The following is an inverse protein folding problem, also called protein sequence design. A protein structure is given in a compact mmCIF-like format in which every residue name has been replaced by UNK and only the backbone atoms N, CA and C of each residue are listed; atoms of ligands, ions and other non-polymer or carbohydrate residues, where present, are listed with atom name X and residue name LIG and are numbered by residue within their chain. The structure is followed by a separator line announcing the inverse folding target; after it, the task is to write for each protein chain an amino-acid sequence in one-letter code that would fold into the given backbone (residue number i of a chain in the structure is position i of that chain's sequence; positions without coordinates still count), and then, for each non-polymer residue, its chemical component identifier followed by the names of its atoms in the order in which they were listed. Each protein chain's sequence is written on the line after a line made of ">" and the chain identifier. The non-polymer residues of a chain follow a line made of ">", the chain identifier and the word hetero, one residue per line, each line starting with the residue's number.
data_IF_675949460144
#
_entry.id   IF_675949460144
#
_cell.length_a   1.000
_cell.length_b   1.000
_cell.length_c   1.000
_cell.angle_alpha   90.00
_cell.angle_beta   90.00
_cell.angle_gamma   90.00
#
_symmetry.space_group_name_H-M   'P 1'
#
loop_
_entity.id
_entity.type
_entity.pdbx_description
1 polymer ?
#
# COMPACT_ATOMS: atom_id res chain seq x y z
N UNK A 1 2.18 -24.40 -14.39
CA UNK A 1 1.39 -23.39 -13.68
C UNK A 1 0.92 -23.56 -12.03
N UNK A 2 0.74 -23.40 -10.82
CA UNK A 2 -0.12 -23.44 -10.04
C UNK A 2 -1.31 -22.76 -9.64
N UNK A 3 -2.21 -23.59 -9.41
CA UNK A 3 -4.06 -23.20 -9.64
C UNK A 3 -3.57 -21.95 -8.85
N UNK A 4 -4.81 -20.66 -9.53
CA UNK A 4 -5.00 -19.81 -8.32
C UNK A 4 -5.95 -19.59 -7.59
N UNK A 5 -5.18 -18.76 -5.82
CA UNK A 5 -5.37 -19.26 -4.76
C UNK A 5 -6.14 -17.80 -4.46
N UNK A 6 -7.37 -17.37 -3.91
CA UNK A 6 -7.23 -16.60 -3.15
C UNK A 6 -6.83 -16.22 -1.97
N UNK A 7 -7.13 -17.66 -1.66
CA UNK A 7 -7.00 -17.27 0.27
C UNK A 7 -5.69 -17.10 -0.01
N UNK A 8 -4.74 -17.71 -0.29
CA UNK A 8 -2.88 -17.76 -0.70
C UNK A 8 -2.67 -16.39 -0.76
N UNK A 9 -2.97 -15.40 -2.03
CA UNK A 9 -2.79 -14.70 -2.49
C UNK A 9 -2.90 -13.41 -1.17
N UNK A 10 -4.28 -13.58 -0.74
CA UNK A 10 -4.94 -12.46 0.53
C UNK A 10 -3.94 -12.49 1.47
N UNK A 11 -3.96 -13.80 2.18
CA UNK A 11 -2.98 -14.18 3.35
C UNK A 11 -1.49 -13.67 3.07
N UNK A 12 -0.70 -14.11 2.03
CA UNK A 12 0.79 -13.45 1.78
C UNK A 12 0.97 -11.54 1.54
N UNK A 13 -0.24 -11.15 0.52
CA UNK A 13 -0.36 -9.56 0.58
C UNK A 13 -0.86 -9.31 2.44
N UNK A 14 -1.48 -9.65 2.88
CA UNK A 14 -1.66 -9.31 4.32
C UNK A 14 -0.62 -9.27 4.75
N UNK A 15 0.29 -10.47 5.07
CA UNK A 15 1.55 -10.66 5.57
C UNK A 15 2.57 -9.79 5.49
N UNK A 16 2.23 -9.24 4.20
CA UNK A 16 3.08 -8.55 3.73
C UNK A 16 2.93 -6.67 5.00
N UNK A 17 1.72 -6.73 4.41
CA UNK A 17 1.27 -5.59 5.04
C UNK A 17 1.50 -5.65 6.52
N UNK A 18 0.99 -6.77 7.16
CA UNK A 18 1.57 -6.36 8.47
C UNK A 18 3.16 -6.54 9.02
N UNK A 19 3.83 -7.12 8.41
CA UNK A 19 5.79 -6.66 8.01
C UNK A 19 5.77 -4.96 8.08
N UNK A 20 5.43 -4.57 6.97
CA UNK A 20 5.61 -3.16 6.72
C UNK A 20 5.01 -2.43 7.78
N UNK A 21 3.44 -2.69 8.24
CA UNK A 21 2.58 -1.73 9.33
C UNK A 21 3.48 -1.81 10.58
N UNK A 22 4.30 -3.33 11.14
CA UNK A 22 5.02 -3.16 12.06
C UNK A 22 6.29 -2.28 11.85
N UNK A 23 7.25 -2.51 11.03
CA UNK A 23 8.18 -1.71 10.64
C UNK A 23 7.42 0.02 10.78
N UNK A 24 6.32 0.31 10.57
CA UNK A 24 6.14 1.77 10.42
C UNK A 24 5.48 1.87 12.40
N UNK A 25 4.22 1.12 12.51
CA UNK A 25 4.20 1.70 14.09
C UNK A 25 5.65 1.56 14.82
N UNK A 26 6.60 1.04 15.16
CA UNK A 26 7.93 1.19 15.46
C UNK A 26 8.76 1.99 15.76
N UNK A 27 8.89 2.72 14.01
CA UNK A 27 9.44 3.75 13.40
C UNK A 27 8.96 4.94 13.48
N UNK A 28 7.40 5.26 13.34
CA UNK A 28 7.01 6.13 13.67
C UNK A 28 7.19 6.86 14.56
N UNK A 29 7.11 7.04 15.75
CA UNK A 29 7.24 7.43 17.25
C UNK A 29 8.98 8.44 17.12
N UNK A 30 9.67 8.05 16.23
CA UNK A 30 11.09 8.06 15.97
C UNK A 30 11.13 9.23 14.93
N UNK A 31 10.28 9.66 14.26
CA UNK A 31 9.91 10.72 12.95
C UNK A 31 9.12 11.50 13.48
N UNK A 32 8.00 10.93 14.13
CA UNK A 32 6.63 11.39 14.28
C UNK A 32 6.16 11.64 15.98
N UNK A 33 7.23 12.20 16.94
CA UNK A 33 7.12 12.57 17.98
C UNK A 33 5.50 12.65 19.05
N UNK A 34 5.11 13.27 18.21
CA UNK A 34 3.17 13.32 18.39
C UNK A 34 2.63 12.44 17.93
N UNK A 35 3.16 11.31 17.41
CA UNK A 35 2.36 10.66 16.97
C UNK A 35 1.60 9.24 18.05
N UNK A 36 0.91 9.64 18.46
CA UNK A 36 0.09 8.84 19.35
C UNK A 36 -0.16 7.28 19.70
N UNK A 37 -0.49 6.60 20.40
CA UNK A 37 -0.74 4.92 19.75
C UNK A 37 -1.84 5.13 19.12
N UNK A 38 -2.88 5.98 18.92
CA UNK A 38 -3.90 5.16 18.04
C UNK A 38 -3.70 5.43 16.32
N UNK A 39 -2.50 6.50 16.47
CA UNK A 39 -1.99 6.88 14.78
C UNK A 39 -1.60 5.28 14.48
N UNK A 40 -0.76 5.26 15.33
CA UNK A 40 0.20 4.14 15.31
C UNK A 40 -0.49 2.79 15.08
N UNK A 41 -1.07 2.55 15.53
CA UNK A 41 -2.29 1.24 15.38
C UNK A 41 -3.24 1.45 13.72
N UNK A 42 -3.58 2.73 14.06
CA UNK A 42 -3.81 3.12 12.40
C UNK A 42 -3.54 2.84 11.59
N UNK A 43 -2.29 3.29 11.39
CA UNK A 43 -1.24 3.35 10.26
C UNK A 43 -0.87 1.26 10.16
N UNK A 44 -0.42 0.73 11.36
CA UNK A 44 -0.89 -0.81 11.46
C UNK A 44 -1.46 -1.63 10.25
N UNK A 45 -3.21 -0.94 10.93
CA UNK A 45 -3.74 -1.89 10.07
C UNK A 45 -4.49 -1.08 8.75
N UNK A 46 -3.38 0.08 8.55
CA UNK A 46 -4.10 0.46 7.62
C UNK A 46 -3.16 -0.12 6.18
N UNK A 47 -1.50 -0.85 6.62
CA UNK A 47 -0.55 -1.13 5.79
C UNK A 47 -1.84 -3.07 5.71
N UNK A 48 -2.10 -3.67 6.95
CA UNK A 48 -2.46 -4.67 6.47
C UNK A 48 -3.49 -4.45 5.58
N UNK A 49 -4.72 -3.91 5.67
CA UNK A 49 -5.92 -3.62 4.85
C UNK A 49 -5.89 -3.12 3.24
N UNK A 50 -4.52 -2.25 3.04
CA UNK A 50 -4.16 -2.04 1.76
C UNK A 50 -3.16 -3.10 1.08
N UNK A 51 -2.61 -4.11 1.64
CA UNK A 51 -2.15 -5.52 1.24
C UNK A 51 -3.47 -6.35 1.15
N UNK A 52 -4.48 -6.17 2.12
CA UNK A 52 -5.57 -7.21 1.82
C UNK A 52 -6.04 -6.80 0.58
N UNK A 53 -6.23 -5.32 -0.06
CA UNK A 53 -7.36 -5.11 -0.90
C UNK A 53 -6.37 -5.38 -2.16
N UNK A 54 -4.68 -5.13 -2.01
CA UNK A 54 -4.19 -5.77 -2.94
C UNK A 54 -4.30 -7.22 -3.65
N UNK A 55 -4.06 -7.57 -2.53
CA UNK A 55 -4.41 -9.20 -2.58
C UNK A 55 -5.34 -9.60 -3.09
N UNK A 56 -6.92 -9.37 -3.07
CA UNK A 56 -7.65 -9.24 -3.53
C UNK A 56 -8.00 -8.86 -4.97
N UNK A 57 -8.22 -8.06 -5.74
CA UNK A 57 -7.82 -7.16 -6.85
C UNK A 57 -6.71 -7.74 -7.70
N UNK A 58 -5.41 -8.01 -7.34
CA UNK A 58 -4.68 -8.78 -8.79
C UNK A 58 -4.91 -10.26 -8.63
N UNK A 59 -6.34 -10.44 -8.71
CA UNK A 59 -7.00 -11.83 -8.97
C UNK A 59 -7.81 -11.72 -10.50
N UNK A 60 -7.63 -10.32 -10.76
CA UNK A 60 -8.06 -9.39 -12.08
C UNK A 60 -7.01 -9.43 -12.68
N UNK A 61 -7.41 -10.17 -13.97
CA UNK A 61 -6.31 -10.60 -15.03
C UNK A 61 -6.68 -9.72 -16.00
N UNK A 62 -8.21 -9.22 -16.46
CA UNK A 62 -8.32 -7.97 -17.30
C UNK A 62 -9.37 -6.96 -16.47
N UNK A 63 -9.79 -5.91 -16.70
CA UNK A 63 -10.16 -5.07 -16.56
C UNK A 63 -11.90 -5.32 -16.74
N UNK A 64 -12.84 -5.31 -16.01
CA UNK A 64 -14.15 -5.65 -16.06
C UNK A 64 -15.09 -4.97 -16.71
N UNK A 65 -14.96 -3.79 -17.27
CA UNK A 65 -15.59 -2.96 -17.82
C UNK A 65 -14.87 -3.04 -19.25
N UNK A 66 -13.76 -2.46 -19.39
CA UNK A 66 -12.96 -2.40 -20.53
C UNK A 66 -12.46 -3.74 -21.40
N UNK A 67 -12.32 -5.45 -20.67
CA UNK A 67 -12.09 -6.14 -21.07
C UNK A 67 -10.16 -6.33 -21.43
N UNK A 68 -9.71 -4.96 -21.04
CA UNK A 68 -7.91 -4.80 -21.45
C UNK A 68 -7.27 -6.09 -19.96
N UNK A 69 -6.34 -6.18 -20.82
CA UNK A 69 -5.06 -7.11 -19.67
C UNK A 69 -4.77 -5.88 -19.07
N UNK A 70 -4.68 -6.55 -17.54
CA UNK A 70 -4.01 -5.79 -16.35
C UNK A 70 -3.34 -6.63 -15.55
N UNK A 71 -2.13 -6.29 -16.17
CA UNK A 71 -1.07 -6.83 -15.25
C UNK A 71 -1.09 -6.58 -13.97
N UNK A 72 -0.72 -7.74 -12.68
CA UNK A 72 -0.58 -7.19 -11.69
C UNK A 72 0.08 -6.39 -11.07
N UNK A 73 1.78 -5.59 -11.97
CA UNK A 73 2.59 -5.43 -11.97
C UNK A 73 2.34 -3.37 -11.98
N UNK A 74 1.01 -3.46 -12.28
CA UNK A 74 0.56 -2.22 -13.05
C UNK A 74 -0.43 -1.52 -11.93
N UNK A 75 -1.87 -3.14 -11.68
CA UNK A 75 -2.44 -2.58 -10.76
C UNK A 75 -2.49 -2.62 -9.33
N UNK A 76 -1.22 -3.35 -8.76
CA UNK A 76 -1.11 -3.49 -7.48
C UNK A 76 -0.43 -2.25 -7.09
N UNK A 77 0.51 -1.17 -8.06
CA UNK A 77 0.93 -0.26 -7.43
C UNK A 77 -0.21 1.31 -7.83
N UNK A 78 -0.80 0.67 -8.61
CA UNK A 78 -1.77 1.65 -9.68
C UNK A 78 -2.59 1.93 -7.75
N UNK A 79 -3.14 0.94 -7.40
CA UNK A 79 -4.24 0.49 -6.37
C UNK A 79 -3.17 1.40 -4.73
N UNK A 80 -1.96 0.78 -4.99
CA UNK A 80 -1.39 1.41 -3.97
C UNK A 80 -0.88 2.90 -3.53
N UNK A 81 -0.35 3.45 -4.69
CA UNK A 81 -0.73 5.11 -5.20
C UNK A 81 -1.85 5.95 -5.10
N UNK A 82 -2.99 4.88 -5.53
CA UNK A 82 -4.26 5.29 -5.15
C UNK A 82 -4.87 5.36 -4.18
N UNK A 83 -4.37 4.81 -3.25
CA UNK A 83 -5.25 4.57 -1.53
C UNK A 83 -4.16 5.53 -1.03
N UNK A 84 -2.75 5.91 -1.31
CA UNK A 84 -2.18 6.40 -0.42
C UNK A 84 -2.47 8.35 -0.94
N UNK A 85 -2.77 8.09 -2.22
CA UNK A 85 -2.63 9.47 -2.67
C UNK A 85 -4.41 10.20 -1.89
N UNK A 86 -5.33 9.09 -2.02
CA UNK A 86 -7.08 9.50 -0.96
C UNK A 86 -6.18 9.82 0.70
N UNK A 87 -5.04 8.94 1.21
CA UNK A 87 -5.08 9.31 2.32
C UNK A 87 -4.54 10.55 2.38
N UNK A 88 -3.45 11.01 1.83
CA UNK A 88 -2.68 12.49 1.54
C UNK A 88 -3.99 13.21 1.53
N UNK A 89 -4.65 13.20 0.69
CA UNK A 89 -5.75 14.38 0.28
C UNK A 89 -6.60 14.42 1.94
N UNK A 90 -6.99 13.34 2.43
CA UNK A 90 -7.73 13.57 3.48
C UNK A 90 -6.85 14.07 4.83
N UNK A 91 -5.75 13.93 4.81
CA UNK A 91 -5.10 14.27 5.98
C UNK A 91 -3.88 15.08 5.67
N UNK A 92 -3.95 15.91 5.02
CA UNK A 92 -3.06 16.92 3.90
C UNK A 92 -1.55 17.62 5.52
N UNK A 93 -2.42 18.31 5.62
CA UNK A 93 -1.97 19.48 6.74
C UNK A 93 -1.03 18.33 7.87
N UNK A 94 -1.54 16.91 8.08
CA UNK A 94 -0.86 16.29 9.02
C UNK A 94 0.19 15.89 8.70
N UNK A 95 0.39 15.34 7.39
CA UNK A 95 1.24 14.71 6.62
C UNK A 95 2.31 16.11 6.33
N UNK A 96 1.55 17.08 5.77
CA UNK A 96 2.47 18.60 5.38
C UNK A 96 3.45 18.88 7.18
N UNK A 97 2.73 18.82 8.20
CA UNK A 97 3.65 18.75 9.68
C UNK A 97 4.66 18.44 9.28
N UNK A 98 4.04 16.67 9.43
CA UNK A 98 5.26 16.04 8.87
C UNK A 98 6.40 16.04 8.60
N UNK A 99 6.48 16.33 7.28
CA UNK A 99 7.38 16.78 6.36
C UNK A 99 8.14 18.05 7.08
N UNK A 100 7.38 18.82 7.24
CA UNK A 100 8.28 20.03 7.55
C UNK A 100 9.19 19.83 8.56
N UNK A 101 8.49 19.07 9.78
CA UNK A 101 8.82 18.98 10.95
C UNK A 101 10.12 18.06 10.31
N UNK A 102 10.42 17.35 9.77
CA UNK A 102 12.32 16.07 9.53
C UNK A 102 12.57 16.80 8.62
N UNK A 103 12.37 17.68 7.49
CA UNK A 103 13.01 17.86 6.14
C UNK A 103 13.07 19.45 6.33
N UNK A 104 12.16 20.28 7.11
CA UNK A 104 12.28 21.69 6.95
C UNK A 104 11.48 21.86 5.31
N UNK A 105 11.23 23.43 5.18
CA UNK A 105 10.56 23.94 4.03
C UNK A 105 11.64 23.96 2.92
N UNK A 106 12.36 22.71 2.61
CA UNK A 106 13.60 22.96 1.84
C UNK A 106 12.43 21.98 0.43
N UNK A 107 12.02 22.59 -0.44
CA UNK A 107 11.26 22.84 -1.84
C UNK A 107 10.47 21.22 -1.68
N UNK A 108 11.01 20.40 -2.81
CA UNK A 108 10.15 19.12 -2.95
C UNK A 108 9.92 18.26 -1.85
N UNK A 109 10.79 18.19 -0.77
CA UNK A 109 10.89 17.28 0.59
C UNK A 109 9.95 17.82 1.40
N UNK A 110 9.41 18.94 1.33
CA UNK A 110 8.21 19.40 2.39
C UNK A 110 6.93 18.95 1.73
N UNK A 111 7.09 18.39 0.40
CA UNK A 111 5.71 17.88 -0.18
C UNK A 111 5.28 16.67 0.42
N UNK A 112 4.27 16.26 1.29
CA UNK A 112 3.36 15.58 1.55
C UNK A 112 3.43 14.36 0.24
N UNK A 113 3.13 14.74 -0.71
CA UNK A 113 2.92 13.55 -1.89
C UNK A 113 4.20 12.65 -2.27
N UNK A 114 4.72 12.97 -1.50
CA UNK A 114 5.75 11.40 -1.08
C UNK A 114 5.63 10.18 -0.68
N UNK A 115 4.28 10.67 -0.11
CA UNK A 115 3.44 9.05 0.51
C UNK A 115 2.83 8.34 -0.57
N UNK A 116 2.49 9.26 -1.73
CA UNK A 116 1.99 8.60 -2.83
C UNK A 116 3.01 7.52 -3.53
N UNK A 117 4.22 7.64 -3.71
CA UNK A 117 5.24 6.32 -4.37
C UNK A 117 5.83 5.73 -3.61
N UNK A 118 5.14 5.96 -2.13
CA UNK A 118 5.89 4.80 -0.93
C UNK A 118 4.37 4.07 -1.26
N UNK A 119 3.21 4.54 -1.50
CA UNK A 119 2.01 3.55 -1.62
C UNK A 119 2.28 2.81 -3.06
N UNK A 120 2.69 3.13 -4.09
CA UNK A 120 3.03 2.85 -5.60
C UNK A 120 4.60 1.23 -5.31
N UNK A 121 5.37 2.01 -4.32
CA UNK A 121 6.61 0.76 -3.88
C UNK A 121 5.67 0.05 -2.93
N UNK A 122 4.77 0.11 -1.88
CA UNK A 122 4.29 -0.76 -1.49
C UNK A 122 3.11 -1.44 -2.07
N UNK A 123 2.63 -0.76 -3.35
CA UNK A 123 1.72 -1.84 -3.94
C UNK A 123 2.19 -3.07 -5.12
N UNK A 124 3.82 -2.81 -5.46
CA UNK A 124 4.15 -3.35 -6.30
C UNK A 124 5.13 -4.14 -5.45
N UNK A 125 5.68 -4.31 -3.78
CA UNK A 125 6.11 -5.50 -3.39
C UNK A 125 4.99 -6.19 -2.78
N UNK A 126 3.83 -6.23 -2.30
CA UNK A 126 2.89 -6.63 -1.92
C UNK A 126 2.08 -7.34 -3.19
N UNK A 127 1.76 -6.88 -4.41
CA UNK A 127 1.42 -7.31 -5.08
C UNK A 127 2.21 -8.60 -5.57
N UNK A 128 3.56 -8.02 -6.55
CA UNK A 128 4.56 -9.28 -6.45
C UNK A 128 4.53 -10.94 -5.58
N UNK A 129 4.96 -10.29 -4.30
CA UNK A 129 4.44 -11.50 -3.23
C UNK A 129 3.30 -12.09 -3.46
N UNK A 130 2.03 -11.50 -3.65
CA UNK A 130 0.69 -11.79 -3.62
C UNK A 130 0.99 -13.03 -5.10
N UNK A 131 1.55 -12.59 -5.93
CA UNK A 131 1.57 -12.81 -7.56
C UNK A 131 1.99 -14.30 -7.25
N UNK A 132 3.48 -14.49 -6.66
CA UNK A 132 4.27 -15.61 -6.82
C UNK A 132 3.33 -16.62 -6.05
N UNK A 133 3.11 -16.06 -4.65
CA UNK A 133 2.50 -17.18 -4.03
C UNK A 133 1.25 -18.03 -4.47
N UNK A 134 0.32 -17.25 -5.21
CA UNK A 134 -1.40 -17.75 -5.17
C UNK A 134 -1.87 -17.63 -6.99
N UNK A 135 -0.72 -16.98 -7.66
CA UNK A 135 -0.60 -16.75 -9.38
C UNK A 135 -2.07 -15.64 -9.69
N UNK A 136 -1.84 -15.40 -11.02
CA UNK A 136 -2.89 -14.19 -11.48
C UNK A 136 -4.39 -15.43 -12.52
N UNK A 137 -5.46 -14.54 -12.49
CA UNK A 137 -6.36 -15.03 -13.52
C UNK A 137 -7.48 -16.12 -12.83
N UNK A 138 -8.67 -16.08 -13.66
CA UNK A 138 -9.79 -16.80 -13.37
C UNK A 138 -9.53 -17.94 -14.33
N UNK A 139 -9.51 -19.64 -13.63
CA UNK A 139 -9.65 -20.94 -14.03
C UNK A 139 -10.66 -20.51 -15.30
N UNK A 140 -11.05 -20.97 -16.86
CA UNK A 140 -12.32 -21.21 -17.04
C UNK A 140 -12.96 -22.43 -16.34
#
# INVERSE_FOLDING_TARGET
>A
MKAPSLNRRLAAAKAVGLVVGLVIFFITPLVWPDADMMLRIGMLLWYVTLGGIIGLAGVLDRHPALGIALPWWLLAPLLGGWMNLVIVLFTYDRFKALTLSNFGDVGIYASPFWFVPEGVLFGLVAGGVAHLAGGSGRKP
#
